data_IF_928104022652
#
_entry.id   IF_928104022652
#
_cell.length_a   1.000
_cell.length_b   1.000
_cell.length_c   1.000
_cell.angle_alpha   90.00
_cell.angle_beta   90.00
_cell.angle_gamma   90.00
#
_symmetry.space_group_name_H-M   'P 1'
#
loop_
_entity.id
_entity.type
_entity.pdbx_description
1 polymer ?
#
# COMPACT_ATOMS: atom_id res chain seq x y z
N UNK A 1 -2.08 5.05 -38.82
CA UNK A 1 -2.02 4.54 -37.68
C UNK A 1 -0.84 4.69 -36.89
N UNK A 2 -1.39 5.27 -35.27
CA UNK A 2 -0.31 6.00 -34.53
C UNK A 2 0.50 4.83 -33.92
N UNK A 3 2.03 4.88 -34.25
CA UNK A 3 2.77 4.51 -34.00
C UNK A 3 2.63 4.39 -32.14
N UNK A 4 2.09 2.90 -31.69
CA UNK A 4 2.09 2.82 -30.16
C UNK A 4 3.47 2.52 -30.10
N UNK A 5 4.36 3.62 -29.39
CA UNK A 5 5.63 3.25 -29.18
C UNK A 5 5.53 2.19 -27.85
N UNK A 6 6.30 0.62 -27.80
CA UNK A 6 5.92 -0.26 -27.02
C UNK A 6 6.78 0.47 -25.77
N UNK A 7 6.19 -0.14 -24.88
CA UNK A 7 7.00 0.26 -23.48
C UNK A 7 8.39 -1.08 -23.59
N UNK A 8 7.93 -1.85 -24.79
CA UNK A 8 9.02 -2.93 -24.70
C UNK A 8 10.52 -2.37 -25.63
N UNK A 9 10.40 -0.76 -25.79
CA UNK A 9 11.34 -0.57 -27.17
C UNK A 9 12.76 0.10 -26.10
N UNK A 10 12.52 0.28 -24.47
CA UNK A 10 14.08 0.80 -23.72
C UNK A 10 13.81 -0.19 -22.28
N UNK A 11 14.20 -1.05 -22.23
CA UNK A 11 14.29 -1.87 -20.51
C UNK A 11 14.50 -1.15 -19.56
N UNK A 12 15.37 -0.43 -19.77
CA UNK A 12 15.94 0.76 -18.80
C UNK A 12 14.76 1.56 -18.19
N UNK A 13 13.50 1.85 -19.21
CA UNK A 13 12.21 2.71 -18.94
C UNK A 13 11.56 1.88 -18.43
N UNK A 14 11.63 0.60 -18.04
CA UNK A 14 10.47 -0.37 -17.64
C UNK A 14 11.29 -0.66 -16.04
N UNK A 15 12.19 -0.90 -15.87
CA UNK A 15 13.22 -1.24 -14.93
C UNK A 15 12.92 0.15 -13.45
N UNK A 16 13.02 1.90 -13.89
CA UNK A 16 12.74 2.52 -13.84
C UNK A 16 11.17 3.13 -12.72
N UNK A 17 10.50 2.59 -13.82
CA UNK A 17 8.57 2.61 -13.64
C UNK A 17 9.01 1.73 -12.25
N UNK A 18 9.13 0.36 -12.34
CA UNK A 18 9.06 -0.61 -11.57
C UNK A 18 10.14 -0.05 -10.19
N UNK A 19 11.15 0.31 -10.35
CA UNK A 19 11.64 1.29 -9.02
C UNK A 19 10.64 2.39 -8.57
N UNK A 20 10.11 2.82 -9.15
CA UNK A 20 9.48 4.16 -8.71
C UNK A 20 8.10 3.38 -8.02
N UNK A 21 7.43 2.81 -8.97
CA UNK A 21 5.92 2.47 -8.18
C UNK A 21 6.54 1.25 -6.90
N UNK A 22 7.72 0.74 -6.80
CA UNK A 22 8.23 0.00 -5.28
C UNK A 22 8.66 1.46 -4.33
N UNK A 23 9.13 2.43 -4.43
CA UNK A 23 9.13 3.49 -3.81
C UNK A 23 7.73 4.08 -2.89
N UNK A 24 6.86 3.97 -4.27
CA UNK A 24 5.44 4.49 -3.70
C UNK A 24 4.83 3.76 -2.72
N UNK A 25 5.13 2.14 -2.92
CA UNK A 25 4.21 1.42 -2.27
C UNK A 25 4.75 1.25 -0.91
N UNK A 26 5.95 1.70 -0.38
CA UNK A 26 7.23 1.66 0.28
C UNK A 26 6.64 2.83 1.16
N UNK A 27 6.51 3.80 0.79
CA UNK A 27 5.88 4.87 1.09
C UNK A 27 4.66 5.84 1.64
N UNK A 28 3.30 4.02 0.85
CA UNK A 28 2.27 4.28 1.12
C UNK A 28 2.07 3.48 2.94
N UNK A 29 3.02 1.91 2.72
CA UNK A 29 3.16 1.17 3.61
C UNK A 29 3.36 2.07 5.15
N UNK A 30 4.44 3.27 5.02
CA UNK A 30 4.91 3.93 6.03
C UNK A 30 4.00 4.83 6.59
N UNK A 31 3.07 5.16 6.04
CA UNK A 31 2.08 6.40 5.86
C UNK A 31 1.01 5.31 6.83
N UNK A 32 0.88 3.93 6.18
CA UNK A 32 -0.36 3.45 7.11
C UNK A 32 -0.14 2.86 8.74
N UNK A 33 1.75 2.82 8.58
CA UNK A 33 1.94 2.29 9.74
C UNK A 33 2.13 3.98 10.76
N UNK A 34 1.90 4.83 10.49
CA UNK A 34 1.57 5.98 11.22
C UNK A 34 -0.01 6.03 11.52
N UNK A 35 -0.46 5.89 10.48
CA UNK A 35 -2.12 5.72 11.31
C UNK A 35 -2.33 4.56 12.17
N UNK A 36 -1.92 3.34 11.73
CA UNK A 36 -2.25 2.44 12.37
C UNK A 36 -1.76 3.04 14.12
N UNK A 37 -0.07 3.34 13.73
CA UNK A 37 0.22 3.64 15.58
C UNK A 37 -0.88 4.74 15.93
N UNK A 38 -1.74 6.02 15.42
CA UNK A 38 -2.55 6.74 15.99
C UNK A 38 -3.95 6.28 16.47
N UNK A 39 -4.44 4.87 15.61
CA UNK A 39 -5.43 3.97 15.94
C UNK A 39 -5.15 3.23 16.97
N UNK A 40 -4.21 2.72 17.04
CA UNK A 40 -3.99 2.09 18.45
C UNK A 40 -4.17 2.88 19.61
N UNK A 41 -3.54 4.63 19.79
CA UNK A 41 -3.51 5.28 20.63
C UNK A 41 -5.50 5.41 20.59
N UNK A 42 -5.86 6.05 19.72
CA UNK A 42 -6.94 6.33 19.66
C UNK A 42 -8.27 5.26 20.56
N UNK A 43 -7.67 4.12 20.08
CA UNK A 43 -8.19 2.95 21.12
C UNK A 43 -8.01 3.05 22.68
N UNK A 44 -6.76 2.84 22.95
CA UNK A 44 -6.26 3.25 24.74
C UNK A 44 -7.48 4.04 25.12
N UNK A 45 -7.11 5.24 24.63
CA UNK A 45 -8.08 6.67 25.28
C UNK A 45 -9.60 5.96 24.98
N UNK A 46 -10.32 5.47 24.23
CA UNK A 46 -11.58 5.41 24.07
C UNK A 46 -12.18 4.52 24.88
N UNK A 47 -11.34 3.36 24.87
CA UNK A 47 -12.04 2.10 26.24
C UNK A 47 -12.00 2.73 27.36
N UNK A 48 -11.37 3.95 27.77
CA UNK A 48 -11.56 4.38 29.38
C UNK A 48 -12.48 5.28 29.43
N UNK A 49 -13.30 5.71 28.12
CA UNK A 49 -14.84 6.64 28.12
C UNK A 49 -15.57 5.61 27.75
N UNK A 50 -15.70 4.14 28.00
CA UNK A 50 -16.87 3.64 26.97
C UNK A 50 -17.42 3.80 26.14
N UNK A 51 -16.90 4.47 25.23
CA UNK A 51 -17.75 4.81 24.10
C UNK A 51 -17.67 4.02 23.08
N UNK A 52 -18.66 2.63 22.89
CA UNK A 52 -18.54 1.29 22.19
C UNK A 52 -18.37 1.85 20.82
N UNK A 53 -19.45 3.01 20.29
CA UNK A 53 -19.98 3.37 19.23
C UNK A 53 -18.56 3.96 18.39
N UNK A 54 -17.59 4.72 19.41
CA UNK A 54 -16.24 5.17 18.54
C UNK A 54 -15.21 3.83 18.87
N UNK A 55 -15.52 2.83 19.48
CA UNK A 55 -14.11 2.00 19.80
C UNK A 55 -14.67 1.22 18.82
N UNK A 56 -15.77 0.61 17.95
CA UNK A 56 -15.94 -0.18 17.00
C UNK A 56 -15.77 1.06 15.76
N UNK A 57 -15.67 1.73 15.43
CA UNK A 57 -15.11 2.91 14.53
C UNK A 57 -13.70 2.67 14.10
N UNK A 58 -12.96 2.47 15.40
CA UNK A 58 -11.63 2.96 15.56
C UNK A 58 -10.99 1.71 15.25
N UNK A 59 -11.59 0.29 15.56
CA UNK A 59 -11.02 -1.00 15.04
C UNK A 59 -11.34 -0.98 13.65
N UNK A 60 -12.81 -0.76 13.10
CA UNK A 60 -13.27 -1.09 11.64
C UNK A 60 -11.77 -0.14 11.04
N UNK A 61 -11.12 0.59 11.35
CA UNK A 61 -10.54 1.90 10.64
C UNK A 61 -8.82 1.01 10.51
N UNK A 62 -9.07 0.36 12.24
CA UNK A 62 -7.81 -0.56 11.96
C UNK A 62 -7.75 -1.57 10.85
N UNK A 63 -8.83 -2.50 10.88
CA UNK A 63 -8.84 -3.43 9.41
C UNK A 63 -8.32 -3.05 8.57
N UNK A 64 -9.57 -1.86 8.39
CA UNK A 64 -9.08 -1.24 6.60
C UNK A 64 -8.00 -1.90 6.51
N UNK A 65 -6.98 -0.89 7.60
CA UNK A 65 -5.54 -0.46 7.63
C UNK A 65 -4.80 -1.80 6.79
N UNK A 66 -5.37 -2.78 7.55
CA UNK A 66 -4.20 -4.37 7.27
C UNK A 66 -4.99 -4.63 6.11
N UNK A 67 -6.23 -4.32 5.15
CA UNK A 67 -6.36 -4.89 3.82
C UNK A 67 -5.94 -4.20 3.04
N UNK A 68 -5.33 -2.80 3.00
CA UNK A 68 -4.21 -1.51 2.22
C UNK A 68 -3.23 -2.70 2.33
N UNK A 69 -2.68 -3.01 3.39
CA UNK A 69 -1.08 -3.24 3.36
C UNK A 69 -0.92 -4.89 2.59
N UNK A 70 -2.28 -5.28 2.92
CA UNK A 70 -2.00 -6.59 2.09
C UNK A 70 -2.30 -6.46 0.51
N UNK A 71 -2.72 -5.57 0.28
CA UNK A 71 -3.34 -4.89 -1.33
C UNK A 71 -1.72 -4.70 -1.67
N UNK A 72 -1.44 -3.93 -1.13
CA UNK A 72 0.17 -3.28 -1.52
C UNK A 72 1.13 -4.73 -1.88
N UNK A 73 1.29 -5.39 -0.59
CA UNK A 73 1.71 -6.33 -0.71
C UNK A 73 1.33 -7.39 -2.40
N UNK A 74 0.25 -7.90 -2.33
CA UNK A 74 -0.45 -7.94 -3.82
C UNK A 74 0.71 -7.49 -5.06
N UNK A 75 0.20 -6.31 -4.73
CA UNK A 75 0.81 -5.38 -5.88
C UNK A 75 2.42 -5.27 -6.26
N UNK A 76 2.96 -5.31 -5.40
CA UNK A 76 4.93 -5.45 -4.82
C UNK A 76 4.85 -7.17 -5.50
N UNK A 77 4.55 -7.89 -4.94
CA UNK A 77 4.48 -9.26 -5.83
C UNK A 77 4.40 -9.37 -7.43
N UNK A 78 2.97 -9.00 -7.45
CA UNK A 78 2.94 -8.94 -9.06
C UNK A 78 3.83 -8.05 -9.64
N UNK A 79 4.07 -7.15 -9.27
CA UNK A 79 5.19 -6.03 -9.93
C UNK A 79 6.60 -6.50 -9.98
N UNK A 80 6.97 -7.45 -9.36
CA UNK A 80 8.10 -8.45 -8.95
C UNK A 80 8.34 -9.24 -10.19
N UNK A 81 7.27 -9.61 -10.46
CA UNK A 81 6.96 -10.85 -11.44
C UNK A 81 7.10 -10.38 -12.76
N UNK A 82 6.76 -9.06 -12.85
CA UNK A 82 6.87 -8.57 -14.21
C UNK A 82 8.54 -8.25 -14.52
N UNK A 83 9.45 -7.94 -13.54
CA UNK A 83 11.06 -7.81 -13.88
C UNK A 83 11.36 -9.13 -14.22
N UNK A 84 10.53 -10.02 -14.21
CA UNK A 84 11.54 -11.57 -14.49
C UNK A 84 10.49 -11.99 -16.51
N UNK A 85 9.48 -11.25 -16.49
CA UNK A 85 9.11 -11.95 -17.64
C UNK A 85 9.72 -11.47 -18.99
N UNK A 86 10.88 -10.87 -19.13
CA UNK A 86 11.36 -10.60 -19.93
C UNK A 86 13.26 -11.46 -20.65
N UNK A 87 13.07 -12.96 -19.74
CA UNK A 87 14.41 -13.62 -19.67
C UNK A 87 13.25 -15.24 -20.23
#
# INVERSE_FOLDING_TARGET
MSKLTPLDSDPLSAQQYISLMNTSFSTIESNVEIIQGVLVRMYRITSKVSNEFIFDKIHLMYINTMDIVSELEELKHRLSSLSYADY
#
